data_IF_111626407407
#
_entry.id   IF_111626407407
#
_cell.length_a   1.000
_cell.length_b   1.000
_cell.length_c   1.000
_cell.angle_alpha   90.00
_cell.angle_beta   90.00
_cell.angle_gamma   90.00
#
_symmetry.space_group_name_H-M   'P 1'
#
loop_
_entity.id
_entity.type
_entity.pdbx_description
1 polymer ?
#
# COMPACT_ATOMS: atom_id res chain seq x y z
N UNK A 1 -2.05 36.21 -14.62
CA UNK A 1 -1.04 35.76 -15.75
C UNK A 1 -1.90 34.75 -16.03
N UNK A 2 -2.82 33.91 -16.49
CA UNK A 2 -3.70 32.79 -16.86
C UNK A 2 -4.85 32.94 -17.66
N UNK A 3 -4.10 33.25 -19.02
CA UNK A 3 -4.92 33.11 -20.04
C UNK A 3 -4.65 33.26 -21.14
N UNK A 4 -3.57 32.03 -21.76
CA UNK A 4 -2.61 32.51 -23.00
C UNK A 4 -2.38 30.94 -23.22
N UNK A 5 -2.94 30.30 -23.03
CA UNK A 5 -2.88 28.23 -23.62
C UNK A 5 -3.78 27.65 -23.67
N UNK A 6 -4.84 28.33 -24.39
CA UNK A 6 -6.17 27.76 -24.84
C UNK A 6 -6.36 27.81 -26.52
N UNK A 7 -5.22 28.06 -27.24
CA UNK A 7 -5.38 28.32 -28.86
C UNK A 7 -4.32 27.46 -29.36
N UNK A 8 -4.34 26.67 -29.57
CA UNK A 8 -3.12 25.88 -30.32
C UNK A 8 -3.19 24.22 -31.38
N UNK A 9 -4.83 23.82 -30.86
CA UNK A 9 -4.74 22.51 -31.42
C UNK A 9 -6.26 22.96 -32.74
N UNK A 10 -5.81 22.98 -33.24
CA UNK A 10 -7.16 22.97 -34.73
C UNK A 10 -6.29 23.68 -36.05
N UNK A 11 -5.74 22.54 -36.64
CA UNK A 11 -5.54 22.79 -37.92
C UNK A 11 -4.04 21.87 -38.38
N UNK A 12 -4.77 20.65 -38.91
CA UNK A 12 -3.85 19.95 -40.04
C UNK A 12 -4.60 18.73 -40.11
N UNK A 13 -5.81 18.61 -40.96
CA UNK A 13 -6.51 17.49 -41.48
C UNK A 13 -6.89 18.15 -43.13
N UNK A 14 -5.97 17.94 -44.13
CA UNK A 14 -6.68 17.59 -45.49
C UNK A 14 -5.61 17.37 -46.36
N UNK A 15 -5.84 16.70 -47.54
CA UNK A 15 -5.25 16.23 -48.36
C UNK A 15 -3.79 15.45 -48.89
N UNK A 16 -4.41 13.95 -48.85
CA UNK A 16 -3.58 13.54 -50.14
C UNK A 16 -4.12 12.55 -50.64
N UNK A 17 -5.07 12.49 -51.04
CA UNK A 17 -5.97 11.13 -51.73
C UNK A 17 -5.04 11.19 -53.87
N UNK A 18 -4.40 9.98 -53.90
CA UNK A 18 -4.66 9.46 -55.61
C UNK A 18 -4.20 8.48 -55.51
N UNK A 19 -4.37 7.33 -55.77
CA UNK A 19 -4.06 6.62 -57.12
C UNK A 19 -2.65 5.71 -56.90
N UNK A 20 -2.59 4.10 -56.92
CA UNK A 20 -2.43 3.27 -57.30
C UNK A 20 -2.89 2.07 -57.73
N UNK A 21 -3.81 1.73 -58.38
CA UNK A 21 -4.31 0.52 -58.97
C UNK A 21 -3.42 -0.32 -59.51
N UNK A 22 -2.82 -1.65 -58.71
CA UNK A 22 -2.27 -2.58 -59.67
C UNK A 22 -2.23 -3.84 -59.53
N UNK A 23 -2.87 -4.71 -59.52
CA UNK A 23 -2.67 -6.43 -60.01
C UNK A 23 -2.82 -7.22 -58.72
N UNK A 24 -3.53 -8.25 -58.11
CA UNK A 24 -4.35 -9.75 -57.73
C UNK A 24 -3.17 -10.62 -58.72
N UNK A 25 -2.36 -11.43 -57.23
CA UNK A 25 -2.10 -12.18 -57.72
C UNK A 25 -2.25 -13.01 -56.23
N UNK A 26 -3.23 -13.81 -56.55
CA UNK A 26 -3.61 -15.05 -54.87
C UNK A 26 -2.42 -16.25 -55.04
N UNK A 27 -1.95 -16.07 -53.53
CA UNK A 27 -1.27 -17.15 -53.23
C UNK A 27 -2.43 -17.15 -52.18
N UNK A 28 -2.78 -18.36 -51.96
CA UNK A 28 -3.08 -18.85 -50.29
C UNK A 28 -2.37 -19.39 -49.40
N UNK A 29 -1.66 -18.28 -48.81
CA UNK A 29 -0.41 -18.96 -47.68
C UNK A 29 -1.58 -18.76 -46.47
N UNK A 30 -1.96 -20.03 -45.73
CA UNK A 30 -2.44 -20.47 -44.98
C UNK A 30 -1.88 -19.61 -43.40
N UNK A 31 -1.68 -18.11 -43.65
CA UNK A 31 -0.65 -17.81 -42.30
C UNK A 31 -1.76 -18.56 -40.76
N UNK A 32 -1.53 -19.47 -40.09
CA UNK A 32 -1.41 -19.43 -38.90
C UNK A 32 -1.59 -18.22 -38.01
N UNK A 33 -2.50 -17.70 -37.57
CA UNK A 33 -2.33 -16.43 -36.93
C UNK A 33 -1.31 -17.59 -35.47
N UNK A 34 -0.29 -17.00 -35.55
CA UNK A 34 -0.39 -17.42 -34.17
C UNK A 34 -0.39 -16.86 -33.57
N UNK A 35 -2.04 -16.89 -32.18
CA UNK A 35 -1.91 -16.78 -31.31
C UNK A 35 -0.69 -16.04 -30.13
N UNK A 36 0.03 -14.99 -30.23
CA UNK A 36 0.66 -14.46 -28.64
C UNK A 36 0.13 -14.50 -28.20
N UNK A 37 -0.02 -15.18 -27.38
CA UNK A 37 -0.53 -15.06 -25.99
C UNK A 37 -0.01 -13.56 -24.97
N UNK A 38 -0.71 -12.64 -25.37
CA UNK A 38 -0.66 -11.96 -24.25
C UNK A 38 -0.12 -11.99 -23.49
N UNK A 39 1.26 -11.60 -23.00
CA UNK A 39 2.04 -11.80 -22.08
C UNK A 39 1.46 -10.87 -21.22
N UNK A 40 0.73 -11.63 -19.93
CA UNK A 40 0.18 -10.32 -18.86
C UNK A 40 0.74 -10.58 -17.79
N UNK A 41 1.96 -10.69 -17.63
CA UNK A 41 2.87 -10.88 -16.60
C UNK A 41 2.87 -9.12 -16.10
N UNK A 42 3.33 -9.29 -14.57
CA UNK A 42 3.36 -8.30 -13.81
C UNK A 42 4.36 -6.88 -14.45
N UNK A 43 3.90 -5.86 -14.68
CA UNK A 43 5.07 -4.66 -14.86
C UNK A 43 4.97 -3.59 -14.22
N UNK A 44 6.07 -3.49 -14.22
CA UNK A 44 6.53 -2.16 -13.36
C UNK A 44 6.65 -1.32 -14.07
N UNK A 45 5.54 -0.19 -13.79
CA UNK A 45 4.94 1.08 -14.45
C UNK A 45 5.47 2.51 -13.85
N UNK A 46 6.07 2.49 -12.89
CA UNK A 46 6.89 3.42 -12.40
C UNK A 46 7.81 2.61 -11.10
N UNK A 47 8.91 3.44 -11.06
CA UNK A 47 10.03 3.21 -9.90
C UNK A 47 10.52 4.67 -9.38
N UNK A 48 10.44 4.85 -8.39
CA UNK A 48 11.00 6.19 -7.66
C UNK A 48 11.74 5.23 -6.86
N UNK A 49 13.31 5.79 -7.95
CA UNK A 49 15.05 6.03 -7.10
C UNK A 49 15.48 6.55 -6.76
N UNK A 50 16.19 6.25 -5.27
CA UNK A 50 16.89 7.12 -5.09
C UNK A 50 18.13 8.05 -5.57
N UNK A 51 17.72 9.66 -5.17
CA UNK A 51 18.59 10.43 -5.72
C UNK A 51 19.89 11.43 -5.38
N UNK A 52 20.32 12.06 -5.15
CA UNK A 52 21.62 12.95 -4.21
C UNK A 52 20.85 13.87 -3.23
N UNK A 53 19.62 14.44 -3.62
CA UNK A 53 18.81 15.37 -2.32
C UNK A 53 17.41 14.08 -1.69
N UNK A 54 17.41 12.87 -2.46
CA UNK A 54 16.20 12.33 -1.73
C UNK A 54 16.47 10.93 -2.13
N UNK A 55 17.11 10.67 -0.24
CA UNK A 55 17.39 9.29 -0.43
C UNK A 55 16.86 8.23 -0.41
N UNK A 56 15.57 8.58 -0.14
CA UNK A 56 14.37 7.36 0.02
C UNK A 56 13.59 7.95 -0.19
N UNK A 57 12.35 6.66 -1.09
CA UNK A 57 11.06 6.34 -1.64
C UNK A 57 10.13 5.50 -0.96
N UNK A 58 9.16 5.91 0.20
CA UNK A 58 8.95 4.61 0.51
C UNK A 58 7.27 4.59 1.41
N UNK A 59 6.41 3.68 1.30
CA UNK A 59 5.30 3.25 1.90
C UNK A 59 4.33 4.58 1.51
N UNK A 60 3.73 4.28 0.79
CA UNK A 60 2.81 4.81 0.03
C UNK A 60 1.27 3.96 -0.41
N UNK A 61 0.19 4.86 -0.50
CA UNK A 61 -0.98 3.84 -1.04
C UNK A 61 -1.45 4.91 -2.03
N UNK A 62 -2.85 4.32 -2.53
CA UNK A 62 -3.90 4.90 -3.59
C UNK A 62 -5.06 5.58 -3.24
N UNK A 63 -5.45 6.10 -4.19
CA UNK A 63 -7.25 6.70 -4.12
C UNK A 63 -7.50 6.61 -5.91
N UNK A 64 -8.92 6.67 -5.75
CA UNK A 64 -9.16 6.84 -7.11
C UNK A 64 -10.14 8.18 -7.01
N UNK A 65 -9.43 9.20 -7.63
CA UNK A 65 -10.43 10.03 -7.92
C UNK A 65 -11.42 10.22 -9.09
N UNK A 66 -12.46 11.20 -8.86
CA UNK A 66 -13.71 11.35 -9.42
C UNK A 66 -13.53 11.73 -10.62
N UNK A 67 -12.53 12.84 -11.34
CA UNK A 67 -12.03 12.74 -12.48
C UNK A 67 -11.65 11.30 -13.28
N UNK A 68 -11.60 10.07 -12.83
CA UNK A 68 -11.15 9.09 -13.30
C UNK A 68 -9.50 8.88 -12.98
N UNK A 69 -8.83 9.83 -12.64
CA UNK A 69 -7.50 9.82 -11.80
C UNK A 69 -6.77 8.77 -10.85
N UNK A 70 -5.89 8.63 -10.75
CA UNK A 70 -5.60 8.05 -9.76
C UNK A 70 -4.68 8.89 -9.31
N UNK A 71 -4.48 8.83 -7.75
CA UNK A 71 -3.54 9.66 -6.63
C UNK A 71 -2.67 8.38 -6.11
N UNK A 72 -1.70 8.60 -6.22
CA UNK A 72 -0.57 7.90 -5.23
C UNK A 72 0.42 8.73 -4.13
N UNK A 73 0.04 8.66 -3.20
CA UNK A 73 0.90 9.35 -2.14
C UNK A 73 1.69 8.32 -1.40
N UNK A 74 3.17 8.87 -1.13
CA UNK A 74 4.15 8.17 -0.35
C UNK A 74 5.21 9.36 0.22
N UNK A 75 5.62 8.57 1.21
CA UNK A 75 6.98 9.13 1.93
C UNK A 75 8.11 9.22 1.11
N UNK A 76 8.72 10.55 0.91
CA UNK A 76 9.39 11.37 0.46
C UNK A 76 10.32 11.63 1.25
N UNK A 77 11.65 11.31 0.88
CA UNK A 77 12.58 11.70 1.98
C UNK A 77 13.65 12.35 1.63
N UNK A 78 14.58 13.24 2.15
CA UNK A 78 15.40 14.69 1.75
C UNK A 78 16.30 14.80 2.81
N UNK A 79 17.32 15.57 2.01
CA UNK A 79 18.83 15.21 2.52
C UNK A 79 19.52 14.14 2.27
N UNK A 80 20.45 13.81 2.91
CA UNK A 80 21.03 12.79 2.76
C UNK A 80 21.11 11.57 4.06
N UNK A 81 20.06 11.18 4.76
CA UNK A 81 20.32 10.00 5.42
C UNK A 81 19.08 9.28 4.59
N UNK A 82 18.71 7.55 4.70
CA UNK A 82 17.38 6.65 4.19
C UNK A 82 17.05 6.55 5.90
N UNK A 83 17.38 7.05 6.81
CA UNK A 83 17.07 6.53 8.24
C UNK A 83 15.72 6.74 8.12
N UNK A 84 14.75 5.67 9.31
CA UNK A 84 13.40 6.11 9.67
C UNK A 84 12.95 7.60 10.12
N UNK A 85 14.57 8.08 10.84
CA UNK A 85 14.30 9.05 11.85
C UNK A 85 14.52 10.57 10.51
N UNK A 86 14.97 10.22 9.72
CA UNK A 86 15.51 11.27 8.39
C UNK A 86 14.42 12.13 8.07
N UNK A 87 14.40 13.23 7.30
CA UNK A 87 13.26 14.38 7.35
C UNK A 87 12.70 13.65 5.91
N UNK A 88 10.95 14.15 6.17
CA UNK A 88 10.21 13.59 5.17
C UNK A 88 9.55 14.42 5.15
N UNK A 89 8.36 14.27 3.82
CA UNK A 89 7.34 14.88 3.24
C UNK A 89 6.46 14.34 2.53
N UNK A 90 4.87 14.44 2.55
CA UNK A 90 4.49 13.25 1.61
C UNK A 90 3.80 14.09 0.55
N UNK A 91 5.02 13.28 -0.60
CA UNK A 91 4.85 13.53 -2.12
C UNK A 91 3.31 12.70 -3.13
N UNK A 92 2.93 13.52 -3.74
CA UNK A 92 2.42 13.10 -4.88
C UNK A 92 2.67 12.91 -6.22
N UNK A 93 1.72 11.69 -6.97
CA UNK A 93 1.67 11.51 -8.39
C UNK A 93 0.60 10.79 -8.53
N UNK A 94 0.54 11.26 -10.21
CA UNK A 94 -0.53 11.23 -10.50
C UNK A 94 -0.40 10.11 -11.99
N UNK A 95 -2.13 9.34 -12.36
CA UNK A 95 -2.17 9.10 -13.76
C UNK A 95 -3.41 8.89 -13.90
N UNK A 96 -3.42 9.07 -15.18
CA UNK A 96 -4.97 9.65 -15.88
C UNK A 96 -4.77 8.45 -17.07
N UNK A 97 -4.35 6.94 -17.01
CA UNK A 97 -4.39 6.29 -18.27
C UNK A 97 -4.40 4.64 -17.58
N UNK A 98 -5.02 4.73 -15.90
CA UNK A 98 -5.56 3.52 -15.56
C UNK A 98 -4.27 2.96 -14.62
N UNK A 99 -3.28 3.92 -14.52
CA UNK A 99 -1.93 3.42 -13.86
C UNK A 99 -0.35 2.82 -14.61
N UNK A 100 -0.66 3.01 -15.95
CA UNK A 100 0.01 2.44 -16.48
C UNK A 100 1.17 3.81 -17.20
N UNK A 101 0.69 5.22 -17.11
CA UNK A 101 1.89 6.20 -16.85
C UNK A 101 1.71 7.08 -15.86
N UNK A 102 2.53 7.82 -15.02
CA UNK A 102 2.48 8.54 -14.17
C UNK A 102 3.20 10.11 -14.15
N UNK A 103 2.75 11.16 -13.93
CA UNK A 103 3.42 12.39 -13.52
C UNK A 103 4.24 11.91 -13.47
N UNK A 104 5.77 13.32 -14.03
CA UNK A 104 7.15 12.98 -13.86
C UNK A 104 8.19 14.08 -12.35
N UNK A 105 7.19 14.81 -12.26
CA UNK A 105 7.01 15.56 -10.88
C UNK A 105 6.45 15.47 -9.84
N UNK A 106 6.80 15.56 -8.76
CA UNK A 106 6.35 15.28 -7.67
C UNK A 106 5.72 16.72 -6.81
N UNK A 107 3.98 16.28 -6.98
CA UNK A 107 3.47 17.37 -6.27
C UNK A 107 3.66 17.02 -4.27
N UNK A 108 3.85 18.16 -3.49
CA UNK A 108 3.78 18.23 -2.45
C UNK A 108 2.36 18.08 -1.70
N UNK A 109 2.21 17.03 -0.86
CA UNK A 109 0.67 16.94 -0.45
C UNK A 109 0.88 17.31 1.15
N UNK A 110 1.83 16.95 2.03
CA UNK A 110 1.86 17.45 3.29
C UNK A 110 3.05 17.74 3.71
N UNK A 111 3.66 18.93 3.64
CA UNK A 111 5.27 19.19 4.48
C UNK A 111 5.66 18.63 6.06
N UNK A 112 6.25 18.54 6.03
CA UNK A 112 7.51 17.90 6.67
C UNK A 112 7.06 18.85 8.06
N UNK A 113 5.62 18.31 8.80
CA UNK A 113 5.55 19.35 9.94
C UNK A 113 5.56 18.16 11.24
N UNK A 114 6.28 17.07 11.34
CA UNK A 114 7.26 16.65 12.41
C UNK A 114 8.60 17.61 12.79
N UNK A 115 8.65 16.44 13.81
CA UNK A 115 10.31 17.29 14.73
C UNK A 115 11.22 16.64 13.84
N UNK A 116 11.30 15.35 13.19
CA UNK A 116 11.86 14.42 12.65
C UNK A 116 10.99 14.21 10.84
N UNK A 117 9.36 13.43 11.10
CA UNK A 117 9.36 13.80 9.53
C UNK A 117 7.59 13.22 9.77
N UNK A 118 7.57 13.22 8.20
CA UNK A 118 5.99 12.40 8.07
C UNK A 118 5.90 11.38 7.45
N UNK A 119 5.52 10.13 7.46
CA UNK A 119 5.19 8.95 6.77
C UNK A 119 4.30 8.13 6.82
N UNK A 120 4.46 6.92 6.20
CA UNK A 120 3.59 5.99 6.49
C UNK A 120 2.23 6.51 6.21
N UNK A 121 1.81 6.11 4.76
CA UNK A 121 0.63 6.99 4.09
C UNK A 121 -0.28 5.78 4.09
N UNK A 122 -1.74 6.20 4.55
CA UNK A 122 -3.28 5.24 3.79
C UNK A 122 -3.90 6.43 3.54
N UNK A 123 -4.80 6.01 2.33
CA UNK A 123 -5.69 6.69 1.35
C UNK A 123 -7.26 6.04 1.68
N UNK A 124 -8.13 7.03 1.83
CA UNK A 124 -9.39 5.73 1.63
C UNK A 124 -10.31 6.78 1.51
N UNK A 125 -11.48 6.43 0.60
CA UNK A 125 -12.35 7.32 0.12
C UNK A 125 -13.53 6.63 1.02
N UNK A 126 -13.93 7.69 2.25
CA UNK A 126 -15.29 7.67 3.28
C UNK A 126 -16.68 7.48 2.51
N UNK A 127 -17.37 6.91 3.23
CA UNK A 127 -18.73 6.70 2.71
C UNK A 127 -19.60 7.90 2.37
N UNK A 128 -19.02 9.36 3.06
CA UNK A 128 -19.81 10.30 2.55
C UNK A 128 -19.16 11.24 1.10
N UNK A 129 -18.15 10.16 0.97
CA UNK A 129 -17.38 11.10 -0.55
C UNK A 129 -16.49 11.58 -0.49
N UNK A 130 -15.99 11.75 0.85
CA UNK A 130 -14.80 12.81 1.11
C UNK A 130 -13.60 11.91 0.86
N UNK A 131 -12.18 12.32 0.25
CA UNK A 131 -10.78 11.32 1.04
C UNK A 131 -10.14 11.10 2.30
N UNK A 132 -10.17 10.64 3.11
CA UNK A 132 -9.12 10.80 3.93
C UNK A 132 -7.57 10.59 3.38
N UNK A 133 -6.57 11.28 4.06
CA UNK A 133 -5.65 10.78 4.20
C UNK A 133 -4.64 10.51 5.70
N UNK A 134 -4.36 9.41 5.57
CA UNK A 134 -3.76 9.31 7.60
C UNK A 134 -1.94 9.27 7.21
N UNK A 135 -1.37 9.22 8.31
CA UNK A 135 0.04 9.28 7.92
C UNK A 135 0.47 9.50 9.78
N UNK A 136 1.98 9.16 9.82
CA UNK A 136 2.54 8.95 11.30
C UNK A 136 3.56 10.30 11.34
N UNK A 137 2.99 11.26 12.18
CA UNK A 137 3.95 12.58 12.09
C UNK A 137 4.49 11.97 13.37
N UNK A 138 6.19 12.22 12.86
CA UNK A 138 6.72 11.39 14.04
C UNK A 138 7.79 12.78 14.47
N UNK A 139 7.58 13.29 16.09
CA UNK A 139 8.04 14.33 16.51
C UNK A 139 9.58 13.96 16.91
N UNK A 140 9.66 12.85 17.90
CA UNK A 140 11.23 12.78 18.27
C UNK A 140 11.17 10.58 17.96
N UNK A 141 11.95 9.90 18.58
CA UNK A 141 12.01 8.76 19.10
C UNK A 141 11.13 8.46 19.87
N UNK A 142 10.74 9.19 21.27
CA UNK A 142 9.60 8.67 21.83
C UNK A 142 7.99 9.13 21.62
N UNK A 143 7.76 9.96 20.32
CA UNK A 143 6.89 10.40 19.94
C UNK A 143 6.50 10.22 18.71
N UNK A 144 5.72 9.70 17.80
CA UNK A 144 5.03 9.12 16.61
C UNK A 144 3.42 9.01 17.02
N UNK A 145 2.72 9.94 16.29
CA UNK A 145 1.41 9.86 16.49
C UNK A 145 0.73 9.70 14.96
N UNK A 146 -0.04 8.96 15.10
CA UNK A 146 -1.19 9.11 13.12
C UNK A 146 -1.81 10.14 13.73
N UNK A 147 -2.08 11.15 12.40
CA UNK A 147 -2.67 12.00 11.55
C UNK A 147 -3.63 11.27 10.72
N UNK A 148 -4.43 12.56 10.76
CA UNK A 148 -5.51 12.30 9.99
C UNK A 148 -5.82 13.92 9.05
N UNK A 149 -5.90 14.02 7.49
CA UNK A 149 -6.31 14.93 6.69
C UNK A 149 -7.87 14.50 5.90
N UNK A 150 -8.25 15.36 6.01
CA UNK A 150 -9.68 15.24 4.89
C UNK A 150 -9.91 15.94 3.85
N UNK A 151 -9.95 16.13 2.39
CA UNK A 151 -9.85 16.70 1.18
C UNK A 151 -11.89 16.07 0.78
N UNK A 152 -12.51 17.28 0.49
CA UNK A 152 -13.98 17.68 0.16
C UNK A 152 -13.40 17.83 -1.58
N UNK A 153 -12.57 17.77 -2.03
CA UNK A 153 -12.61 18.24 -3.76
C UNK A 153 -11.40 18.10 -4.35
N UNK A 154 -11.71 16.38 -3.98
CA UNK A 154 -11.14 15.07 -4.81
C UNK A 154 -8.83 15.61 -4.75
N UNK A 155 -8.99 15.87 -3.57
CA UNK A 155 -7.43 16.13 -3.23
C UNK A 155 -6.53 17.43 -3.68
N UNK A 156 -7.14 18.58 -4.20
CA UNK A 156 -6.74 19.27 -4.70
C UNK A 156 -6.52 20.81 -3.27
N UNK A 157 -7.87 19.93 -1.73
CA UNK A 157 -7.21 20.70 -0.30
C UNK A 157 -7.35 19.66 0.34
N UNK A 158 -6.67 20.08 1.45
CA UNK A 158 -6.94 19.40 2.68
C UNK A 158 -6.95 19.97 4.08
N UNK A 159 -7.60 19.22 4.71
CA UNK A 159 -8.00 20.01 6.17
C UNK A 159 -6.72 20.16 7.04
N UNK A 160 -6.85 21.23 8.23
CA UNK A 160 -5.90 21.07 9.12
C UNK A 160 -5.53 19.63 9.48
N UNK A 161 -4.52 19.21 10.26
CA UNK A 161 -4.24 17.81 10.68
C UNK A 161 -4.72 17.76 12.09
N UNK A 162 -5.68 16.48 11.94
CA UNK A 162 -6.27 15.71 13.17
C UNK A 162 -5.57 14.53 13.74
N UNK A 163 -5.32 14.78 15.16
CA UNK A 163 -4.29 13.75 16.09
C UNK A 163 -5.47 12.46 16.03
N UNK A 164 -4.83 11.47 15.77
CA UNK A 164 -5.88 10.17 16.13
C UNK A 164 -5.49 9.75 17.07
N UNK A 165 -4.90 10.04 17.83
CA UNK A 165 -4.21 8.76 19.36
C UNK A 165 -4.53 10.46 20.05
N UNK A 166 -5.01 10.66 21.20
CA UNK A 166 -4.92 11.82 21.61
C UNK A 166 -5.39 11.43 23.82
N UNK A 167 -5.41 10.23 23.50
CA UNK A 167 -5.58 8.96 25.33
C UNK A 167 -4.31 9.09 25.67
N UNK A 168 -3.09 8.73 24.43
CA UNK A 168 -1.81 8.33 25.15
C UNK A 168 -0.68 9.20 24.39
N UNK A 169 0.29 9.15 25.23
CA UNK A 169 1.51 9.38 24.74
C UNK A 169 2.49 8.07 24.09
N UNK A 170 3.16 8.35 23.08
CA UNK A 170 4.38 7.35 22.50
C UNK A 170 4.45 7.20 21.17
N UNK A 171 5.16 6.30 20.97
CA UNK A 171 5.52 6.00 19.44
C UNK A 171 4.54 5.07 19.07
N UNK A 172 3.58 5.73 18.22
CA UNK A 172 2.40 3.96 17.63
C UNK A 172 3.31 4.47 16.31
N UNK A 173 3.08 3.15 16.02
CA UNK A 173 3.64 2.94 14.30
C UNK A 173 2.43 2.65 13.88
N UNK A 174 1.93 3.56 12.79
CA UNK A 174 0.67 2.94 12.04
C UNK A 174 1.99 2.58 10.72
N UNK A 175 1.25 1.43 9.87
CA UNK A 175 2.12 0.94 8.50
C UNK A 175 1.44 1.46 7.54
N UNK A 176 1.81 1.78 6.25
CA UNK A 176 0.78 2.22 4.97
C UNK A 176 -0.22 1.44 4.83
N UNK A 177 -1.91 2.01 4.57
CA UNK A 177 -2.69 1.25 3.44
C UNK A 177 -3.39 0.30 4.48
N UNK A 178 -3.55 1.07 6.01
CA UNK A 178 -4.06 -0.14 6.89
C UNK A 178 -5.42 0.57 7.39
N UNK A 179 -6.09 1.91 7.23
CA UNK A 179 -7.10 2.29 7.83
C UNK A 179 -7.81 1.67 6.78
N UNK A 180 -8.89 1.08 7.45
CA UNK A 180 -10.27 0.73 6.78
C UNK A 180 -11.31 1.71 7.02
N UNK A 181 -12.32 1.39 6.46
CA UNK A 181 -13.97 1.94 6.90
C UNK A 181 -15.14 0.58 7.00
N UNK A 182 -14.71 0.10 7.75
CA UNK A 182 -16.34 -0.77 7.36
C UNK A 182 -17.93 -0.82 7.00
N UNK A 183 -18.40 -1.72 6.56
CA UNK A 183 -19.71 -1.47 6.23
C UNK A 183 -20.64 -0.76 7.19
N UNK A 184 -20.74 -0.73 8.39
CA UNK A 184 -21.14 0.08 8.88
C UNK A 184 -20.88 1.44 8.80
N UNK A 185 -19.89 1.94 8.33
CA UNK A 185 -19.11 3.50 8.32
C UNK A 185 -18.19 3.50 9.47
N UNK A 186 -17.84 2.53 10.57
CA UNK A 186 -16.62 3.12 11.81
C UNK A 186 -15.69 2.40 10.98
N UNK A 187 -14.59 3.91 11.30
CA UNK A 187 -13.32 3.63 10.55
C UNK A 187 -12.39 2.90 11.75
N UNK A 188 -11.62 2.23 10.93
CA UNK A 188 -10.78 1.27 12.46
C UNK A 188 -9.39 1.56 11.63
N UNK A 189 -8.35 1.80 12.47
CA UNK A 189 -6.74 2.27 12.32
C UNK A 189 -6.01 1.33 13.43
N UNK A 190 -5.31 -0.24 13.11
CA UNK A 190 -5.03 -0.49 13.37
C UNK A 190 -3.27 -0.19 13.88
N UNK A 191 -2.64 -0.02 15.08
CA UNK A 191 -1.17 0.62 15.68
C UNK A 191 -0.67 -0.19 16.02
N UNK A 192 0.38 -0.18 16.62
CA UNK A 192 1.40 -0.49 17.44
C UNK A 192 2.25 0.51 18.38
N UNK A 193 2.35 0.27 19.57
CA UNK A 193 2.70 1.01 20.32
C UNK A 193 4.36 0.13 21.10
N UNK A 194 5.35 1.08 20.42
CA UNK A 194 6.89 0.78 20.74
C UNK A 194 7.53 1.17 22.20
N UNK A 195 7.45 2.74 21.93
CA UNK A 195 7.83 3.14 23.50
C UNK A 195 6.43 4.18 24.31
N UNK A 196 6.56 3.79 25.49
CA UNK A 196 5.38 5.03 26.53
C UNK A 196 6.37 5.71 26.96
N UNK A 197 5.90 6.81 27.28
CA UNK A 197 7.02 7.82 27.82
C UNK A 197 7.39 7.42 29.32
N UNK A 198 8.99 7.21 29.56
CA UNK A 198 9.80 6.76 30.69
C UNK A 198 9.84 5.60 30.52
N UNK A 199 9.60 4.36 29.58
CA UNK A 199 9.89 3.15 28.71
C UNK A 199 11.20 3.47 27.74
N UNK A 200 11.66 2.29 27.84
CA UNK A 200 12.59 1.77 26.68
C UNK A 200 11.75 1.17 25.44
N UNK A 201 12.47 1.20 24.10
CA UNK A 201 12.00 0.80 23.04
C UNK A 201 11.64 -0.72 23.33
N UNK A 202 10.53 -0.81 22.94
CA UNK A 202 10.56 -2.72 22.82
C UNK A 202 10.16 -3.35 21.33
N UNK A 203 10.79 -3.94 20.85
CA UNK A 203 10.38 -4.75 19.50
C UNK A 203 9.06 -5.08 19.35
N UNK A 204 9.06 -5.78 20.37
CA UNK A 204 7.43 -6.50 20.52
C UNK A 204 6.40 -5.13 21.35
N UNK A 205 5.45 -4.93 19.65
CA UNK A 205 4.61 -3.96 19.88
C UNK A 205 3.58 -3.97 20.66
N UNK A 206 3.00 -3.34 21.57
CA UNK A 206 1.50 -3.48 22.28
C UNK A 206 0.62 -2.96 20.74
N UNK A 207 -0.53 -4.11 20.62
CA UNK A 207 -1.60 -3.86 19.49
C UNK A 207 -2.80 -3.46 20.10
N UNK A 208 -3.14 -2.33 19.74
CA UNK A 208 -3.93 -1.44 19.53
C UNK A 208 -5.19 -1.17 17.96
N UNK A 209 -6.56 -1.35 18.22
CA UNK A 209 -7.38 -0.77 17.25
C UNK A 209 -8.13 0.68 17.55
N UNK A 210 -7.80 1.79 17.16
CA UNK A 210 -8.29 2.89 17.49
C UNK A 210 -9.74 2.60 16.35
N UNK A 211 -11.35 3.49 16.81
CA UNK A 211 -11.95 3.37 15.58
C UNK A 211 -12.93 4.88 16.15
N UNK A 212 -13.30 4.94 15.11
CA UNK A 212 -14.03 6.31 15.06
C UNK A 212 -15.09 5.79 14.27
N UNK A 213 -16.22 6.69 14.78
CA UNK A 213 -17.77 6.23 14.50
C UNK A 213 -18.25 7.29 13.73
N UNK A 214 -17.47 8.84 13.75
CA UNK A 214 -18.08 10.18 13.27
C UNK A 214 -16.89 10.90 12.14
N UNK A 215 -16.44 9.66 11.10
CA UNK A 215 -15.57 10.04 9.85
C UNK A 215 -14.48 10.97 10.40
N UNK A 216 -13.90 10.17 11.47
CA UNK A 216 -12.26 10.72 12.38
C UNK A 216 -12.50 11.73 12.92
N UNK A 217 -13.64 12.52 13.22
CA UNK A 217 -13.70 13.96 14.01
C UNK A 217 -13.14 13.37 15.79
N UNK A 218 -13.55 12.24 16.20
CA UNK A 218 -13.10 11.50 17.62
C UNK A 218 -12.58 10.37 17.27
N UNK A 219 -11.49 9.54 18.00
CA UNK A 219 -11.25 8.27 17.93
C UNK A 219 -11.24 7.56 19.64
N UNK A 220 -11.52 6.22 19.75
CA UNK A 220 -11.42 5.24 20.84
C UNK A 220 -10.81 4.32 20.70
N UNK A 221 -9.44 3.93 21.74
CA UNK A 221 -8.54 2.93 21.74
C UNK A 221 -9.67 1.61 22.11
N UNK A 222 -9.41 0.58 21.44
CA UNK A 222 -9.72 -1.02 21.79
C UNK A 222 -8.78 -1.48 22.83
N UNK A 223 -9.06 -2.26 23.53
CA UNK A 223 -8.34 -2.94 24.61
C UNK A 223 -7.26 -3.41 23.68
N UNK A 224 -6.22 -3.96 25.16
CA UNK A 224 -5.09 -4.09 24.07
C UNK A 224 -5.07 -5.62 23.35
N UNK A 225 -4.27 -5.78 22.01
CA UNK A 225 -4.73 -7.07 21.70
C UNK A 225 -3.69 -7.62 22.04
N UNK A 226 -4.17 -9.32 23.26
CA UNK A 226 -3.04 -9.88 24.02
C UNK A 226 -2.45 -11.22 23.24
N UNK A 227 -0.93 -10.80 23.41
CA UNK A 227 0.01 -11.31 23.05
C UNK A 227 1.06 -12.28 24.56
N UNK A 228 0.57 -13.33 24.59
CA UNK A 228 1.48 -14.27 25.30
C UNK A 228 2.69 -14.95 25.00
N UNK A 229 2.94 -14.83 24.05
CA UNK A 229 4.05 -15.82 23.47
C UNK A 229 5.55 -14.93 23.53
N UNK A 230 6.35 -15.21 23.29
CA UNK A 230 7.93 -14.61 22.90
C UNK A 230 7.87 -13.99 21.44
N UNK A 231 6.73 -14.28 20.60
CA UNK A 231 7.09 -13.79 19.09
C UNK A 231 6.57 -12.22 19.24
N UNK A 232 7.67 -11.84 18.69
CA UNK A 232 7.71 -10.22 18.27
C UNK A 232 6.35 -10.09 17.44
N UNK A 233 5.74 -9.24 17.49
CA UNK A 233 4.19 -8.68 16.85
C UNK A 233 4.39 -6.82 16.86
N UNK A 234 4.18 -6.76 15.31
CA UNK A 234 4.28 -5.16 14.99
C UNK A 234 3.66 -5.50 13.84
N UNK A 235 2.99 -4.14 12.87
CA UNK A 235 2.59 -3.02 12.49
C UNK A 235 1.49 -4.06 11.43
N UNK A 236 0.18 -4.24 12.45
CA UNK A 236 -1.12 -5.09 12.48
C UNK A 236 -1.67 -4.27 11.03
N UNK A 237 -2.36 -5.44 10.39
CA UNK A 237 -2.89 -4.40 9.17
C UNK A 237 -4.69 -5.34 9.41
N UNK A 238 -5.74 -4.72 8.78
CA UNK A 238 -7.12 -4.82 9.09
C UNK A 238 -7.97 -5.78 7.77
N UNK A 239 -8.77 -6.84 8.36
CA UNK A 239 -10.06 -7.30 7.09
C UNK A 239 -11.05 -7.38 7.49
N UNK A 240 -12.35 -6.36 7.22
CA UNK A 240 -13.85 -7.11 7.48
C UNK A 240 -14.07 -8.41 7.14
N UNK A 241 -14.12 -9.32 7.32
CA UNK A 241 -14.73 -11.11 6.92
C UNK A 241 -16.41 -10.64 6.61
N UNK A 242 -16.86 -11.63 6.24
CA UNK A 242 -18.17 -11.56 5.46
C UNK A 242 -19.28 -12.06 6.71
N UNK A 243 -19.08 -12.05 7.73
CA UNK A 243 -19.69 -12.76 8.87
C UNK A 243 -19.72 -11.15 9.83
N UNK A 244 -19.16 -10.07 9.33
CA UNK A 244 -19.10 -9.25 9.66
C UNK A 244 -18.07 -9.56 11.11
N UNK A 245 -17.10 -10.27 10.96
CA UNK A 245 -16.39 -10.35 12.28
C UNK A 245 -14.77 -9.57 11.80
N UNK A 246 -13.75 -8.74 11.96
CA UNK A 246 -12.62 -8.47 12.03
C UNK A 246 -11.43 -9.26 11.96
N UNK A 247 -11.02 -9.57 11.19
CA UNK A 247 -9.41 -10.20 11.27
C UNK A 247 -8.05 -9.24 11.51
N UNK A 248 -7.47 -9.24 11.79
CA UNK A 248 -6.21 -8.51 12.20
C UNK A 248 -4.97 -9.41 12.40
N UNK A 249 -4.37 -9.15 10.67
CA UNK A 249 -3.25 -9.96 10.34
C UNK A 249 -2.17 -9.06 10.70
N UNK A 250 -0.89 -9.72 11.49
CA UNK A 250 0.29 -9.33 11.86
C UNK A 250 1.39 -9.75 11.86
N UNK A 251 2.62 -8.46 11.63
CA UNK A 251 3.91 -8.89 10.96
C UNK A 251 4.30 -9.24 12.47
N UNK A 252 5.20 -10.83 12.68
CA UNK A 252 5.60 -11.06 13.49
C UNK A 252 6.88 -12.31 13.14
N UNK A 253 7.34 -12.20 14.21
CA UNK A 253 9.32 -12.97 14.01
C UNK A 253 8.94 -14.47 14.05
N UNK A 254 7.63 -15.17 14.40
CA UNK A 254 7.77 -16.55 14.01
C UNK A 254 7.69 -17.23 12.95
N UNK A 255 8.14 -16.87 12.02
CA UNK A 255 8.04 -17.38 10.60
C UNK A 255 6.59 -17.93 9.98
N UNK A 256 5.96 -16.89 10.74
CA UNK A 256 4.55 -16.64 10.31
C UNK A 256 3.89 -15.49 10.55
N UNK A 257 2.92 -14.80 9.88
CA UNK A 257 2.01 -14.00 10.55
C UNK A 257 1.57 -14.64 11.66
N UNK A 258 0.81 -13.71 12.69
CA UNK A 258 0.05 -14.14 13.72
C UNK A 258 -1.77 -12.94 13.25
N UNK A 259 -2.83 -13.54 14.09
CA UNK A 259 -4.05 -13.10 13.55
C UNK A 259 -5.02 -13.19 15.09
N UNK A 260 -5.49 -12.11 14.88
CA UNK A 260 -6.53 -12.20 15.66
C UNK A 260 -7.80 -11.70 15.41
N UNK A 261 -9.30 -11.77 15.88
CA UNK A 261 -10.27 -11.42 15.76
C UNK A 261 -11.05 -10.58 16.54
N UNK A 262 -11.80 -9.85 16.32
CA UNK A 262 -13.02 -8.84 16.92
C UNK A 262 -14.49 -9.50 16.34
N UNK A 263 -15.31 -9.66 17.08
CA UNK A 263 -16.69 -9.65 16.77
C UNK A 263 -17.61 -8.41 17.24
N UNK A 264 -16.88 -7.33 17.59
CA UNK A 264 -17.49 -6.10 18.35
C UNK A 264 -17.60 -5.00 17.92
N UNK A 265 -16.73 -5.48 16.34
CA UNK A 265 -16.12 -4.12 15.59
C UNK A 265 -14.56 -3.43 15.91
N UNK A 266 -13.80 -3.96 16.62
CA UNK A 266 -12.28 -3.70 16.26
C UNK A 266 -12.53 -3.04 18.51
N UNK A 267 -13.51 -3.57 18.91
CA UNK A 267 -13.64 -3.16 20.46
C UNK A 267 -12.78 -3.66 21.38
N UNK A 268 -13.42 -5.05 20.90
CA UNK A 268 -12.22 -5.94 21.81
C UNK A 268 -11.61 -7.17 20.87
N UNK A 269 -10.52 -8.02 20.97
CA UNK A 269 -9.96 -8.70 20.38
C UNK A 269 -9.59 -10.48 21.14
N UNK A 270 -9.45 -11.22 20.30
CA UNK A 270 -8.76 -12.55 20.91
C UNK A 270 -7.62 -12.27 20.74
N UNK A 271 -7.15 -13.17 21.96
CA UNK A 271 -5.53 -13.73 21.74
C UNK A 271 -4.91 -14.12 20.71
N UNK A 272 -3.96 -13.25 20.26
CA UNK A 272 -2.76 -13.70 19.20
C UNK A 272 -3.16 -15.35 19.02
N UNK A 273 -3.57 -15.94 17.62
CA UNK A 273 -2.92 -17.51 17.18
C UNK A 273 -2.17 -17.24 15.92
N UNK A 274 -1.40 -18.65 15.81
CA UNK A 274 -0.33 -18.49 14.46
C UNK A 274 -1.06 -18.85 13.09
N UNK A 275 -1.11 -17.83 11.95
CA UNK A 275 -1.75 -18.14 10.76
C UNK A 275 -0.93 -19.04 10.10
N UNK A 276 -1.76 -20.17 8.50
CA UNK A 276 -0.95 -20.21 7.74
C UNK A 276 -0.33 -19.51 6.49
N UNK A 277 0.48 -18.40 7.23
CA UNK A 277 0.83 -17.25 5.91
C UNK A 277 2.18 -17.42 6.83
N UNK A 278 2.94 -18.11 5.85
CA UNK A 278 4.40 -18.37 6.26
C UNK A 278 5.59 -16.73 5.22
N UNK A 279 6.11 -16.62 6.95
CA UNK A 279 6.90 -15.20 6.80
C UNK A 279 8.03 -14.48 7.59
N UNK A 280 8.77 -14.04 7.02
CA UNK A 280 9.98 -13.45 7.81
C UNK A 280 9.13 -12.50 8.68
N UNK A 281 9.71 -11.20 9.77
CA UNK A 281 9.77 -10.34 10.63
C UNK A 281 9.21 -8.92 9.42
N UNK A 282 7.98 -9.25 8.57
CA UNK A 282 8.00 -8.63 6.95
C UNK A 282 6.48 -8.43 7.33
N UNK A 283 5.49 -7.08 6.60
CA UNK A 283 4.73 -7.07 7.14
C UNK A 283 3.81 -7.69 5.58
N UNK A 284 2.70 -8.04 5.77
CA UNK A 284 1.69 -8.55 4.72
C UNK A 284 0.84 -7.28 4.48
N UNK A 285 0.00 -7.77 3.05
CA UNK A 285 -1.41 -6.88 3.13
C UNK A 285 -2.37 -8.06 2.81
N UNK A 286 -3.61 -7.69 3.04
CA UNK A 286 -4.61 -8.54 2.28
C UNK A 286 -6.16 -7.56 1.95
N UNK A 287 -6.39 -7.26 0.86
CA UNK A 287 -7.20 -6.78 0.10
C UNK A 287 -8.19 -7.86 -0.32
N UNK A 288 -9.50 -6.83 -0.24
CA UNK A 288 -10.72 -8.39 -1.14
C UNK A 288 -11.17 -7.25 -2.69
N UNK A 289 -10.98 -8.36 -3.36
CA UNK A 289 -11.17 -8.34 -4.93
C UNK A 289 -12.50 -7.87 -5.01
N UNK A 290 -12.45 -6.65 -5.77
CA UNK A 290 -13.79 -5.96 -5.60
C UNK A 290 -15.13 -6.62 -6.08
N UNK A 291 -15.11 -7.21 -7.48
CA UNK A 291 -16.25 -8.27 -7.90
C UNK A 291 -16.57 -9.42 -7.80
N UNK A 292 -15.45 -10.16 -7.17
CA UNK A 292 -15.45 -11.65 -6.67
C UNK A 292 -15.74 -11.49 -4.62
N UNK A 293 -15.44 -10.47 -4.50
CA UNK A 293 -15.54 -10.77 -2.78
C UNK A 293 -14.09 -11.69 -2.20
N UNK A 294 -13.26 -12.41 -2.98
CA UNK A 294 -12.18 -13.31 -2.78
C UNK A 294 -11.13 -12.30 -1.85
N UNK A 295 -10.09 -12.54 -1.17
CA UNK A 295 -9.21 -12.16 -0.56
C UNK A 295 -7.86 -12.31 -1.68
N UNK A 296 -6.94 -10.89 -1.88
CA UNK A 296 -5.54 -11.07 -2.38
C UNK A 296 -4.94 -10.75 -1.01
N UNK A 297 -3.66 -11.69 -1.05
CA UNK A 297 -2.83 -11.55 -0.32
C UNK A 297 -1.13 -11.29 -0.83
N UNK A 298 -0.68 -10.22 -0.42
CA UNK A 298 0.92 -10.08 -0.82
C UNK A 298 1.80 -9.84 0.13
N UNK A 299 2.59 -10.30 0.20
CA UNK A 299 3.37 -10.72 1.76
C UNK A 299 4.95 -11.46 0.83
N UNK A 300 5.77 -11.31 2.02
CA UNK A 300 6.75 -12.72 1.81
C UNK A 300 6.84 -14.08 1.83
N UNK A 301 6.77 -14.95 1.18
CA UNK A 301 6.46 -15.75 1.29
C UNK A 301 7.81 -16.96 1.83
N UNK A 302 8.35 -16.33 2.92
CA UNK A 302 9.54 -17.27 3.59
C UNK A 302 9.54 -17.51 4.91
N UNK A 303 9.32 -18.37 5.38
CA UNK A 303 9.51 -19.30 6.61
C UNK A 303 11.23 -19.35 7.29
N UNK A 304 11.86 -19.25 6.59
CA UNK A 304 13.37 -18.82 6.59
C UNK A 304 13.70 -20.36 7.12
N UNK A 305 13.09 -21.49 5.98
CA UNK A 305 13.58 -23.14 5.87
C UNK A 305 14.33 -22.58 4.54
N UNK A 306 14.50 -21.72 3.87
CA UNK A 306 15.62 -21.80 2.68
C UNK A 306 16.81 -20.93 3.36
N UNK A 307 17.94 -21.33 3.37
CA UNK A 307 18.70 -20.84 4.25
C UNK A 307 19.50 -19.65 2.68
N UNK A 308 18.96 -19.46 1.97
CA UNK A 308 19.43 -18.54 1.10
C UNK A 308 19.13 -17.57 1.39
N UNK A 309 17.90 -17.07 1.39
CA UNK A 309 16.59 -15.86 1.62
C UNK A 309 16.04 -16.08 3.36
N UNK A 310 16.97 -16.93 4.23
CA UNK A 310 16.16 -16.57 5.32
C UNK A 310 16.55 -15.52 6.40
N UNK A 311 15.27 -15.14 6.77
CA UNK A 311 15.20 -13.63 7.26
C UNK A 311 15.28 -12.59 6.49
N UNK A 312 15.28 -12.26 5.23
CA UNK A 312 15.03 -11.30 4.18
C UNK A 312 13.44 -11.60 4.03
N UNK A 313 13.42 -10.34 3.27
CA UNK A 313 12.24 -9.43 2.71
C UNK A 313 12.01 -9.92 1.40
N UNK A 314 11.76 -11.47 0.79
CA UNK A 314 11.91 -12.22 -0.79
C UNK A 314 11.52 -13.50 -0.31
N UNK A 315 10.56 -14.37 -1.48
CA UNK A 315 10.56 -13.03 -2.69
C UNK A 315 9.17 -12.38 -2.06
N UNK A 316 8.63 -11.78 -3.35
CA UNK A 316 7.39 -10.87 -3.09
C UNK A 316 6.59 -11.77 -4.33
N UNK A 317 5.35 -12.10 -2.82
CA UNK A 317 4.19 -13.88 -3.35
C UNK A 317 3.01 -13.02 -3.68
N UNK A 318 1.83 -13.07 -4.35
CA UNK A 318 0.91 -13.18 -3.93
C UNK A 318 -0.02 -14.75 -3.98
N UNK A 319 -1.28 -14.68 -3.03
CA UNK A 319 -2.46 -15.71 -3.09
C UNK A 319 -3.69 -15.13 -3.64
N UNK A 320 -4.54 -16.08 -3.58
CA UNK A 320 -6.08 -15.88 -3.35
C UNK A 320 -6.52 -16.72 -2.36
N UNK A 321 -7.26 -16.34 -1.48
CA UNK A 321 -8.26 -16.99 -1.09
C UNK A 321 -9.80 -16.91 -1.05
N UNK A 322 -10.53 -17.78 -1.19
CA UNK A 322 -12.01 -17.62 -1.61
C UNK A 322 -12.89 -18.66 0.05
N UNK A 323 -12.43 -18.26 0.63
CA UNK A 323 -12.40 -18.75 2.00
C UNK A 323 -12.15 -18.20 3.22
N UNK A 324 -12.24 -16.71 2.91
CA UNK A 324 -11.41 -15.27 4.08
C UNK A 324 -10.37 -15.93 4.93
N UNK A 325 -9.39 -16.58 3.72
CA UNK A 325 -7.29 -16.91 4.50
C UNK A 325 -7.55 -18.12 5.00
N UNK A 326 -9.07 -19.33 5.05
CA UNK A 326 -8.65 -20.81 5.56
C UNK A 326 -7.86 -21.21 4.61
N UNK A 327 -7.85 -21.22 3.31
CA UNK A 327 -6.73 -21.15 2.23
C UNK A 327 -6.46 -20.35 1.48
N UNK A 328 -5.28 -20.78 0.31
CA UNK A 328 -4.74 -20.01 -0.48
C UNK A 328 -4.06 -20.84 -1.54
N UNK A 329 -4.91 -19.95 -2.64
CA UNK A 329 -4.42 -20.67 -3.34
C UNK A 329 -4.02 -19.68 -5.02
N UNK A 330 -3.27 -20.39 -5.78
CA UNK A 330 -2.87 -19.25 -6.95
C UNK A 330 -1.37 -18.25 -6.20
N UNK A 331 -0.67 -19.29 -5.36
CA UNK A 331 0.20 -18.64 -5.10
C UNK A 331 1.64 -18.35 -6.04
N UNK A 332 2.02 -17.24 -6.34
CA UNK A 332 2.89 -17.31 -7.64
C UNK A 332 3.60 -15.77 -7.16
N UNK A 333 4.90 -15.84 -7.24
CA UNK A 333 5.34 -14.87 -7.05
C UNK A 333 6.11 -13.95 -8.05
N UNK A 334 5.68 -12.83 -7.87
CA UNK A 334 5.70 -11.58 -8.58
C UNK A 334 7.57 -10.83 -8.80
N UNK A 335 8.69 -11.28 -7.73
CA UNK A 335 9.38 -11.52 -7.89
C UNK A 335 10.21 -12.32 -6.79
N UNK A 336 11.62 -12.95 -7.20
CA UNK A 336 12.35 -13.80 -6.41
C UNK A 336 13.64 -13.67 -6.33
N UNK A 337 13.76 -12.49 -6.43
CA UNK A 337 15.50 -12.64 -6.38
C UNK A 337 16.03 -11.94 -5.09
N UNK A 338 16.65 -13.53 -4.87
CA UNK A 338 17.78 -13.75 -3.43
C UNK A 338 18.14 -12.32 -2.91
N UNK A 339 18.09 -11.80 -3.87
CA UNK A 339 19.31 -9.70 -3.18
C UNK A 339 18.06 -9.43 -3.01
N UNK A 340 16.52 -8.85 -3.34
CA UNK A 340 15.81 -7.95 -3.13
C UNK A 340 15.17 -7.85 -1.52
N UNK A 341 15.00 -6.80 -1.85
CA UNK A 341 14.12 -6.25 -0.23
C UNK A 341 13.10 -5.80 -0.63
N UNK A 342 12.06 -6.59 -0.25
CA UNK A 342 10.22 -6.25 -0.66
C UNK A 342 9.40 -5.89 0.46
N UNK A 343 8.72 -5.01 0.61
CA UNK A 343 7.63 -5.18 1.90
C UNK A 343 7.15 -3.59 1.62
N UNK A 344 6.18 -3.40 2.83
CA UNK A 344 5.53 -2.01 2.95
C UNK A 344 4.41 -1.84 0.93
N UNK A 345 3.72 -3.21 1.58
CA UNK A 345 2.62 -2.98 -0.11
C UNK A 345 1.49 -2.52 0.33
N UNK A 346 1.13 -1.70 -0.55
CA UNK A 346 -0.26 -1.64 -1.01
C UNK A 346 -1.00 -2.07 -1.95
N UNK A 347 -2.49 -2.51 -1.93
CA UNK A 347 -3.08 -3.40 -3.29
C UNK A 347 -3.94 -2.03 -3.46
N UNK A 348 -3.75 -1.66 -4.89
CA UNK A 348 -5.41 -0.86 -5.29
C UNK A 348 -5.73 -1.46 -6.81
N UNK A 349 -6.91 -1.95 -6.72
CA UNK A 349 -7.69 -2.03 -7.88
C UNK A 349 -8.25 -0.99 -8.59
N UNK A 350 -7.47 -0.73 -10.24
CA UNK A 350 -7.78 -0.04 -10.90
C UNK A 350 -9.39 -0.04 -11.42
N UNK A 351 -9.52 -1.09 -11.69
CA UNK A 351 -10.72 -1.96 -12.19
C UNK A 351 -11.07 -3.02 -12.18
N UNK A 352 -11.90 -3.75 -12.94
CA UNK A 352 -11.86 -5.22 -13.00
C UNK A 352 -10.85 -5.97 -13.23
N UNK A 353 -10.19 -5.72 -13.94
CA UNK A 353 -8.99 -6.60 -14.59
C UNK A 353 -8.20 -6.15 -14.48
N UNK A 354 -7.76 -5.18 -13.43
CA UNK A 354 -6.20 -4.86 -13.12
C UNK A 354 -6.15 -4.24 -11.87
N UNK A 355 -4.82 -4.79 -10.86
CA UNK A 355 -4.11 -3.96 -10.03
C UNK A 355 -3.00 -3.30 -9.80
N UNK A 356 -2.78 -2.18 -9.00
CA UNK A 356 -1.83 -1.79 -8.99
C UNK A 356 -0.93 -2.19 -7.05
N UNK A 357 0.41 -2.61 -7.34
CA UNK A 357 1.11 -3.19 -6.08
C UNK A 357 1.93 -2.11 -6.20
N UNK A 358 2.03 -1.10 -5.01
CA UNK A 358 3.21 -0.63 -4.45
C UNK A 358 4.09 -1.20 -3.41
N UNK A 359 5.61 -0.90 -3.66
CA UNK A 359 6.20 -1.22 -2.60
C UNK A 359 7.71 -1.21 -2.83
N UNK A 360 8.12 -1.12 -1.69
CA UNK A 360 9.52 -1.03 -1.56
C UNK A 360 10.43 -2.13 -2.06
N UNK A 361 11.40 -1.68 -3.17
CA UNK A 361 12.12 -2.83 -4.13
C UNK A 361 13.15 -2.30 -3.71
N UNK A 362 13.99 -2.74 -2.65
CA UNK A 362 15.49 -2.44 -2.60
C UNK A 362 16.40 -3.86 -3.14
N UNK A 363 17.61 -3.46 -2.89
CA UNK A 363 18.40 -4.90 -2.39
C UNK A 363 19.58 -4.66 -1.52
N UNK A 364 19.88 -6.41 -1.15
CA UNK A 364 20.81 -6.02 -0.15
C UNK A 364 22.25 -5.65 -0.19
N UNK A 365 22.42 -5.86 -1.25
CA UNK A 365 24.07 -5.83 -1.95
C UNK A 365 24.65 -4.72 -2.00
N UNK A 366 23.13 -3.38 -2.82
CA UNK A 366 23.11 -2.31 -2.96
C UNK A 366 22.83 -1.29 -1.89
N UNK A 367 22.68 -1.88 -0.93
CA UNK A 367 22.38 -1.36 0.61
C UNK A 367 20.58 -0.51 0.53
N UNK A 368 20.11 -0.73 -0.64
CA UNK A 368 18.96 0.11 -1.15
C UNK A 368 17.57 0.04 -0.44
N UNK A 369 17.45 -1.31 0.60
CA UNK A 369 16.52 -2.13 1.21
C UNK A 369 14.98 -0.91 0.81
N UNK A 370 14.73 -0.03 1.67
CA UNK A 370 13.67 0.70 2.13
C UNK A 370 13.60 2.03 0.92
N UNK A 371 14.85 2.12 -0.01
CA UNK A 371 14.79 3.36 -0.27
C UNK A 371 14.27 3.42 -1.82
N UNK A 372 13.66 2.52 -2.82
CA UNK A 372 13.11 2.41 -3.63
C UNK A 372 11.81 1.93 -3.73
N UNK A 373 10.53 2.78 -4.22
CA UNK A 373 9.53 2.05 -4.48
C UNK A 373 9.25 1.81 -6.02
N UNK A 374 8.71 0.61 -6.07
CA UNK A 374 8.36 0.33 -7.22
C UNK A 374 6.84 0.31 -7.22
N UNK A 375 5.62 0.72 -8.63
CA UNK A 375 4.20 0.68 -8.82
C UNK A 375 4.64 -0.57 -9.74
N UNK A 376 3.58 -1.65 -9.36
CA UNK A 376 3.97 -2.51 -10.39
C UNK A 376 2.08 -2.76 -11.07
N UNK A 377 2.08 -2.98 -12.21
CA UNK A 377 -0.04 -3.50 -12.68
C UNK A 377 0.79 -4.89 -12.80
N UNK A 378 -0.48 -5.44 -12.50
CA UNK A 378 -0.77 -6.57 -12.69
C UNK A 378 -2.53 -7.01 -12.70
N UNK A 379 -2.29 -7.79 -14.07
CA UNK A 379 -3.42 -8.16 -14.62
C UNK A 379 -4.06 -9.51 -14.06
N UNK A 380 -5.44 -9.04 -13.86
CA UNK A 380 -6.38 -10.08 -13.22
C UNK A 380 -6.26 -11.66 -13.86
N UNK A 381 -6.45 -11.58 -15.21
CA UNK A 381 -5.79 -13.18 -15.76
C UNK A 381 -4.54 -13.68 -15.50
N UNK A 382 -3.55 -12.57 -15.01
CA UNK A 382 -2.35 -13.33 -14.52
C UNK A 382 -2.52 -14.08 -12.60
N UNK A 383 -3.39 -12.73 -12.33
CA UNK A 383 -3.66 -13.84 -11.04
C UNK A 383 -4.37 -14.79 -11.08
N UNK A 384 -4.98 -15.20 -11.80
CA UNK A 384 -6.35 -16.18 -11.46
C UNK A 384 -5.50 -17.59 -12.62
N UNK A 385 -4.51 -17.52 -13.14
CA UNK A 385 -3.58 -18.64 -13.95
C UNK A 385 -3.26 -19.54 -12.78
#
# INVERSE_FOLDING_TARGET
MKTKIKKQRQATLLLISALLIDLLITSCSSTKKENKSLDNSPVTVLQLAPSEDNPRNSEGDFINLKDGGILFIYSRYYGESSSDYAPAYLAGRYSYDEGKTWTDEDEIIVENEGGMNVMSVSLLRLKNGEIALFYAKKNSEEDCIPMMRVSKDEATSWSEPIPCITDKKGYFVLNNARVIQLKNGRLLMPVSLHQAPGKKWEDQGDLYCYFSDNNGKTWQSSSQVTNTTDIITQEPGLTEMNDGRIMMYIRASGGFQLLSYSSDKGQTWSHVETSNIPSPLSPATIEKIPDTGDWLLVWNNNDGSNPEIKGKRTPLTMAISKDEGKTWEKIKNIHDDPDGWYCYIAIHFVNNENALLSYCAGSQSQKTHLSITNITLVNKNWMNK
#
